data_IF_284931188601
#
_entry.id   IF_284931188601
#
_cell.length_a   1.000
_cell.length_b   1.000
_cell.length_c   1.000
_cell.angle_alpha   90.00
_cell.angle_beta   90.00
_cell.angle_gamma   90.00
#
_symmetry.space_group_name_H-M   'P 1'
#
loop_
_entity.id
_entity.type
_entity.pdbx_description
1 polymer ?
#
# COMPACT_ATOMS: atom_id res chain seq x y z
N UNK A 1 47.15 -3.31 16.81
CA UNK A 1 46.60 -2.36 15.98
C UNK A 1 46.38 -2.93 14.79
N UNK A 2 45.03 -3.20 14.56
CA UNK A 2 44.18 -3.29 13.08
C UNK A 2 43.87 -2.08 12.75
N UNK A 3 43.52 -1.45 11.14
CA UNK A 3 42.68 -0.51 11.34
C UNK A 3 41.04 -1.14 11.42
N UNK A 4 40.24 -0.58 11.54
CA UNK A 4 38.72 -0.71 11.34
C UNK A 4 38.60 -0.80 9.88
N UNK A 5 37.39 -1.19 9.52
CA UNK A 5 36.69 -1.34 8.33
C UNK A 5 36.10 -0.50 8.01
N UNK A 6 36.12 -0.11 6.23
CA UNK A 6 35.67 1.57 5.91
C UNK A 6 34.15 1.13 6.42
N UNK A 7 33.50 2.70 6.40
CA UNK A 7 32.19 2.70 6.52
C UNK A 7 31.70 2.04 5.50
N UNK A 8 30.46 1.23 5.90
CA UNK A 8 29.97 0.69 4.59
C UNK A 8 28.85 2.18 4.14
N UNK A 9 28.98 2.58 2.96
CA UNK A 9 27.95 2.84 2.11
C UNK A 9 26.55 2.75 2.30
N UNK A 10 25.74 3.61 3.06
CA UNK A 10 25.02 3.70 3.21
C UNK A 10 23.53 4.05 2.07
N UNK A 11 23.39 2.59 1.56
CA UNK A 11 22.50 3.37 0.25
C UNK A 11 21.41 3.35 0.62
N UNK A 12 20.42 4.62 1.17
CA UNK A 12 19.31 5.85 0.16
C UNK A 12 18.30 4.83 -0.26
N UNK A 13 17.92 4.09 -0.29
CA UNK A 13 16.54 3.59 -1.73
C UNK A 13 16.29 5.13 -2.05
N UNK A 14 15.63 5.65 -2.84
CA UNK A 14 14.89 6.91 -3.29
C UNK A 14 13.63 6.30 -3.25
N UNK A 15 12.78 6.71 -2.14
CA UNK A 15 11.46 6.32 -1.97
C UNK A 15 10.70 7.47 -3.00
N UNK A 16 10.21 6.96 -4.86
CA UNK A 16 9.02 7.92 -5.15
C UNK A 16 7.64 8.05 -4.93
N UNK A 17 7.65 9.19 -4.00
CA UNK A 17 6.33 9.96 -3.44
C UNK A 17 5.18 10.00 -4.91
N UNK A 18 4.13 8.91 -5.40
CA UNK A 18 2.89 9.17 -6.04
C UNK A 18 1.91 10.06 -5.74
N UNK A 19 0.97 10.69 -6.31
CA UNK A 19 -0.06 11.45 -5.94
C UNK A 19 -1.35 10.84 -6.91
N UNK A 20 -2.32 10.04 -6.28
CA UNK A 20 -3.45 9.64 -7.11
C UNK A 20 -5.03 10.32 -6.29
N UNK A 21 -5.51 10.11 -7.00
CA UNK A 21 -6.97 11.34 -6.62
C UNK A 21 -7.89 9.67 -5.73
N UNK A 22 -8.39 10.04 -4.55
CA UNK A 22 -9.35 8.86 -3.90
C UNK A 22 -10.03 8.04 -4.83
N UNK A 23 -10.72 8.43 -5.27
CA UNK A 23 -11.70 7.70 -6.69
C UNK A 23 -10.86 6.96 -7.20
N UNK A 24 -10.03 7.34 -7.38
CA UNK A 24 -8.51 6.47 -8.71
C UNK A 24 -7.93 5.13 -7.58
N UNK A 25 -7.93 5.51 -6.68
CA UNK A 25 -7.52 4.51 -5.56
C UNK A 25 -8.36 3.51 -5.28
N UNK A 26 -9.73 4.42 -5.16
CA UNK A 26 -10.58 3.46 -5.04
C UNK A 26 -10.91 2.13 -5.86
N UNK A 27 -11.34 2.48 -7.17
CA UNK A 27 -11.35 1.87 -8.04
C UNK A 27 -10.36 0.73 -8.55
N UNK A 28 -9.46 1.25 -8.46
CA UNK A 28 -8.33 0.48 -8.56
C UNK A 28 -7.69 -0.75 -7.69
N UNK A 29 -7.62 -0.07 -5.95
CA UNK A 29 -8.46 -1.75 -4.66
C UNK A 29 -9.35 -2.44 -5.60
N UNK A 30 -10.36 -1.95 -5.72
CA UNK A 30 -11.82 -2.94 -6.16
C UNK A 30 -11.88 -3.83 -6.68
N UNK A 31 -11.41 -2.83 -8.17
CA UNK A 31 -10.84 -4.09 -9.37
C UNK A 31 -9.70 -4.60 -9.54
N UNK A 32 -9.02 -4.39 -8.25
CA UNK A 32 -7.70 -5.67 -7.58
C UNK A 32 -8.19 -6.76 -7.48
N UNK A 33 -9.13 -6.55 -6.07
CA UNK A 33 -9.57 -7.24 -5.35
C UNK A 33 -10.37 -8.43 -5.74
N UNK A 34 -11.54 -8.01 -6.97
CA UNK A 34 -12.37 -8.56 -7.69
C UNK A 34 -11.45 -9.66 -8.30
N UNK A 35 -10.42 -9.16 -9.36
CA UNK A 35 -9.00 -10.21 -10.11
C UNK A 35 -8.60 -10.99 -8.57
N UNK A 36 -8.94 -11.12 -7.85
CA UNK A 36 -8.64 -11.77 -6.69
C UNK A 36 -9.38 -12.62 -6.18
N UNK A 37 -10.94 -12.40 -7.37
CA UNK A 37 -12.10 -13.32 -7.14
C UNK A 37 -12.89 -13.31 -5.30
N UNK A 38 -12.87 -11.88 -4.90
CA UNK A 38 -13.40 -11.69 -3.76
C UNK A 38 -14.84 -11.22 -4.02
N UNK A 39 -15.55 -11.45 -3.24
CA UNK A 39 -17.18 -10.61 -3.38
C UNK A 39 -17.14 -9.37 -4.06
N UNK A 40 -17.95 -9.36 -4.55
CA UNK A 40 -18.14 -7.81 -4.92
C UNK A 40 -18.70 -7.17 -4.22
N UNK A 41 -19.61 -7.29 -3.16
CA UNK A 41 -20.10 -6.12 -2.04
C UNK A 41 -18.22 -6.39 -1.05
N UNK A 42 -17.78 -7.39 -0.98
CA UNK A 42 -16.72 -7.40 -0.04
C UNK A 42 -15.81 -6.62 -0.62
N UNK A 43 -15.57 -6.21 -1.67
CA UNK A 43 -14.61 -6.12 -2.28
C UNK A 43 -14.81 -4.21 -2.83
N UNK A 44 -16.26 -3.52 -2.22
CA UNK A 44 -16.40 -2.25 -2.30
C UNK A 44 -16.03 -1.95 -0.96
N UNK A 45 -16.50 -2.66 0.44
CA UNK A 45 -16.69 -2.79 1.52
C UNK A 45 -15.18 -2.24 2.21
N UNK A 46 -14.09 -3.13 1.81
CA UNK A 46 -12.73 -3.17 1.60
C UNK A 46 -11.98 -2.07 1.16
N UNK A 47 -12.48 -1.79 -0.31
CA UNK A 47 -12.09 -0.79 -0.73
C UNK A 47 -12.18 0.74 -0.14
N UNK A 48 -13.42 0.90 0.56
CA UNK A 48 -14.13 1.88 1.25
C UNK A 48 -13.12 2.08 2.42
N UNK A 49 -12.92 1.41 3.38
CA UNK A 49 -12.25 1.20 4.25
C UNK A 49 -10.92 1.20 4.62
N UNK A 50 -10.42 1.37 3.31
CA UNK A 50 -8.69 1.22 2.91
C UNK A 50 -8.45 3.07 2.40
N UNK A 51 -9.56 3.25 1.40
CA UNK A 51 -9.13 4.71 1.57
C UNK A 51 -9.61 5.55 2.09
N UNK A 52 -10.75 5.57 3.13
CA UNK A 52 -11.05 6.39 4.53
C UNK A 52 -9.64 6.28 5.49
N UNK A 53 -9.08 5.34 5.43
CA UNK A 53 -7.95 5.00 6.09
C UNK A 53 -6.62 5.94 5.77
N UNK A 54 -6.40 5.89 4.73
CA UNK A 54 -5.26 6.75 4.02
C UNK A 54 -5.71 8.21 3.43
N UNK A 55 -6.82 8.63 3.27
CA UNK A 55 -7.62 10.27 3.55
C UNK A 55 -7.28 10.75 5.01
N UNK A 56 -7.27 9.81 5.89
CA UNK A 56 -7.27 10.15 7.30
C UNK A 56 -5.58 9.94 7.77
N UNK A 57 -4.75 9.69 6.81
CA UNK A 57 -3.04 9.58 7.34
C UNK A 57 -2.78 8.37 7.91
N UNK A 58 -3.43 7.56 8.14
CA UNK A 58 -3.48 6.22 9.25
C UNK A 58 -2.92 5.05 7.91
N UNK A 59 -1.77 5.48 7.65
CA UNK A 59 -1.18 4.41 6.34
C UNK A 59 0.07 3.04 7.01
N UNK A 60 -1.06 2.72 8.20
CA UNK A 60 -0.49 1.25 8.45
C UNK A 60 -1.77 0.59 8.15
N UNK A 61 -3.21 1.04 7.94
CA UNK A 61 -4.29 0.72 8.01
C UNK A 61 -4.97 1.01 6.42
N UNK A 62 -4.42 2.01 5.67
CA UNK A 62 -4.62 2.23 4.53
C UNK A 62 -3.89 1.10 3.04
N UNK A 63 -3.59 1.96 2.20
CA UNK A 63 -2.70 1.16 0.83
C UNK A 63 -2.18 0.15 0.89
N UNK A 64 -1.17 0.02 2.10
CA UNK A 64 -0.27 -0.86 2.57
C UNK A 64 -0.82 -2.26 3.04
N UNK A 65 -2.25 -2.32 2.96
CA UNK A 65 -2.99 -3.56 3.39
C UNK A 65 -3.35 -4.41 2.16
N UNK A 66 -3.78 -3.99 0.99
CA UNK A 66 -4.09 -4.07 0.08
C UNK A 66 -3.19 -5.68 -0.56
N UNK A 67 -2.16 -6.05 -1.11
CA UNK A 67 -1.37 -7.03 -0.74
C UNK A 67 -1.77 -7.95 0.09
N UNK A 68 -2.09 -7.96 1.15
CA UNK A 68 -2.18 -8.95 2.35
C UNK A 68 -4.22 -9.59 2.31
N UNK A 69 -4.82 -8.71 1.71
CA UNK A 69 -6.12 -8.70 1.65
C UNK A 69 -6.44 -9.55 0.11
N UNK A 70 -5.72 -8.90 -0.81
CA UNK A 70 -5.72 -9.64 -2.15
C UNK A 70 -5.15 -11.45 -1.99
N UNK A 71 -4.33 -11.55 -0.96
CA UNK A 71 -3.96 -12.86 -1.20
C UNK A 71 -4.80 -13.73 -0.05
N UNK A 72 -5.52 -13.65 0.79
CA UNK A 72 -6.33 -14.31 1.46
C UNK A 72 -7.50 -15.13 0.48
#
# INVERSE_FOLDING_TARGET
MYPGPPRSSRHYLKVIIMKLALSDAHALVCNTLLRCNVDPDNAGSVATALITAEAAGQGGHGLRRVPAYAAQ
#
